data_IF_187391697681
#
_entry.id   IF_187391697681
#
_cell.length_a   1.000
_cell.length_b   1.000
_cell.length_c   1.000
_cell.angle_alpha   90.00
_cell.angle_beta   90.00
_cell.angle_gamma   90.00
#
_symmetry.space_group_name_H-M   'P 1'
#
loop_
_entity.id
_entity.type
_entity.pdbx_description
1 polymer ?
#
# COMPACT_ATOMS: atom_id res chain seq x y z
N UNK A 1 -25.26 -19.80 22.15
CA UNK A 1 -24.70 -18.63 21.55
C UNK A 1 -25.72 -17.28 20.94
N UNK A 2 -26.24 -16.55 22.28
CA UNK A 2 -27.48 -15.23 21.00
C UNK A 2 -26.57 -14.64 20.43
N UNK A 3 -27.69 -14.18 19.49
CA UNK A 3 -27.48 -13.27 19.10
C UNK A 3 -26.64 -11.94 19.10
N UNK A 4 -26.96 -11.10 20.15
CA UNK A 4 -26.33 -10.02 21.09
C UNK A 4 -24.85 -10.38 21.01
N UNK A 5 -24.86 -11.79 22.12
CA UNK A 5 -23.28 -12.38 21.77
C UNK A 5 -22.04 -12.68 20.52
N UNK A 6 -23.01 -13.33 19.45
CA UNK A 6 -22.22 -13.21 18.12
C UNK A 6 -21.90 -11.33 17.74
N UNK A 7 -22.57 -10.78 17.74
CA UNK A 7 -22.31 -9.04 17.49
C UNK A 7 -21.14 -8.64 17.90
N UNK A 8 -21.42 -9.01 19.38
CA UNK A 8 -20.20 -8.84 20.24
C UNK A 8 -18.87 -9.23 20.01
N UNK A 9 -19.18 -10.31 19.96
CA UNK A 9 -17.96 -10.84 19.58
C UNK A 9 -17.30 -10.46 17.98
N UNK A 10 -18.29 -10.27 17.26
CA UNK A 10 -18.15 -9.74 15.55
C UNK A 10 -17.11 -8.09 16.01
N UNK A 11 -17.59 -7.56 16.29
CA UNK A 11 -17.53 -6.42 17.12
C UNK A 11 -16.08 -6.27 17.68
N UNK A 12 -15.93 -7.00 18.28
CA UNK A 12 -14.58 -7.10 19.36
C UNK A 12 -13.54 -7.69 18.64
N UNK A 13 -13.54 -8.52 17.37
CA UNK A 13 -12.65 -9.37 16.43
C UNK A 13 -12.75 -7.86 14.93
N UNK A 14 -13.24 -7.23 15.24
CA UNK A 14 -13.22 -5.99 13.92
C UNK A 14 -12.60 -4.71 14.56
N UNK A 15 -12.35 -4.27 15.80
CA UNK A 15 -11.38 -4.05 16.83
C UNK A 15 -9.75 -4.18 16.90
N UNK A 16 -10.16 -5.35 17.08
CA UNK A 16 -8.69 -5.48 17.14
C UNK A 16 -7.83 -5.69 15.13
N UNK A 17 -8.52 -6.10 14.25
CA UNK A 17 -8.56 -6.32 12.80
C UNK A 17 -7.59 -5.04 12.72
N UNK A 18 -8.51 -3.71 13.29
CA UNK A 18 -8.22 -2.07 13.00
C UNK A 18 -7.07 -1.74 13.48
N UNK A 19 -6.74 -1.93 14.71
CA UNK A 19 -5.55 -1.94 15.75
C UNK A 19 -4.52 -2.61 14.55
N UNK A 20 -4.45 -3.94 14.42
CA UNK A 20 -3.76 -4.67 13.50
C UNK A 20 -3.13 -3.88 12.44
N UNK A 21 -4.12 -3.95 11.87
CA UNK A 21 -3.99 -3.16 10.69
C UNK A 21 -3.34 -1.75 10.64
N UNK A 22 -3.71 -0.36 11.48
CA UNK A 22 -3.30 0.27 12.13
C UNK A 22 -1.62 0.62 12.26
N UNK A 23 -1.48 -0.33 12.54
CA UNK A 23 0.07 -0.81 13.49
C UNK A 23 0.61 -1.46 12.20
N UNK A 24 0.54 -1.53 11.07
CA UNK A 24 0.74 -2.49 9.83
C UNK A 24 1.28 -1.01 8.90
N UNK A 25 -0.10 0.00 8.66
CA UNK A 25 0.14 0.97 8.57
C UNK A 25 1.07 2.18 8.72
N UNK A 26 1.56 2.22 10.36
CA UNK A 26 2.68 2.64 10.52
C UNK A 26 3.81 2.36 9.99
N UNK A 27 3.75 1.22 10.28
CA UNK A 27 5.18 0.66 9.75
C UNK A 27 5.50 0.57 8.46
N UNK A 28 4.15 0.67 7.76
CA UNK A 28 4.21 1.26 5.93
C UNK A 28 4.59 2.52 5.86
N UNK A 29 4.48 3.53 6.65
CA UNK A 29 4.97 4.38 6.49
C UNK A 29 6.32 4.72 6.27
N UNK A 30 6.90 3.73 6.15
CA UNK A 30 8.62 3.33 6.03
C UNK A 30 8.78 2.83 4.89
N UNK A 31 7.26 2.24 3.92
CA UNK A 31 7.67 1.74 2.53
C UNK A 31 8.43 3.09 1.50
N UNK A 32 8.72 4.00 1.72
CA UNK A 32 9.62 5.29 1.10
C UNK A 32 10.69 4.65 1.27
N UNK A 33 10.92 4.02 2.22
CA UNK A 33 12.42 3.71 2.55
C UNK A 33 12.79 2.20 1.83
N UNK A 34 12.46 1.59 1.21
CA UNK A 34 12.75 0.20 0.15
C UNK A 34 14.22 1.11 -0.34
N UNK A 35 15.52 0.66 -0.29
CA UNK A 35 16.30 1.09 -0.42
C UNK A 35 16.77 0.66 -2.03
N UNK A 36 16.17 0.01 -2.61
CA UNK A 36 15.95 -0.07 -4.13
C UNK A 36 15.79 1.26 -4.79
N UNK A 37 14.81 2.00 -4.17
CA UNK A 37 13.94 3.11 -5.14
C UNK A 37 15.01 4.20 -4.88
N UNK A 38 15.39 4.19 -3.71
CA UNK A 38 16.06 5.37 -3.15
C UNK A 38 17.13 5.52 -3.96
N UNK A 39 18.03 4.56 -4.28
CA UNK A 39 19.59 4.46 -4.82
C UNK A 39 19.68 5.24 -6.22
N UNK A 40 18.50 5.40 -7.17
CA UNK A 40 18.12 5.34 -8.56
C UNK A 40 16.98 7.60 -8.48
N UNK A 41 17.28 7.86 -7.67
CA UNK A 41 16.49 8.98 -7.76
C UNK A 41 16.43 10.06 -9.16
N UNK A 42 17.27 9.74 -9.84
CA UNK A 42 17.36 9.83 -11.23
C UNK A 42 16.85 9.00 -12.39
N UNK A 43 16.47 8.00 -12.01
CA UNK A 43 15.95 6.58 -13.07
C UNK A 43 14.70 7.06 -13.18
N UNK A 44 13.93 7.66 -11.91
CA UNK A 44 12.35 7.93 -12.27
C UNK A 44 11.97 9.46 -11.62
N UNK A 45 12.72 10.01 -12.95
CA UNK A 45 12.27 12.06 -12.60
C UNK A 45 10.66 12.10 -12.62
N UNK A 46 10.47 12.75 -12.09
CA UNK A 46 9.12 13.47 -12.06
C UNK A 46 8.35 13.90 -13.06
N UNK A 47 9.50 14.25 -14.26
CA UNK A 47 8.96 14.34 -15.51
C UNK A 47 8.64 13.25 -16.68
N UNK A 48 8.56 11.93 -15.82
CA UNK A 48 8.16 11.31 -17.31
C UNK A 48 6.86 11.46 -17.67
N UNK A 49 7.22 12.49 -18.51
CA UNK A 49 5.34 11.97 -19.57
C UNK A 49 4.76 11.20 -19.52
N UNK A 50 3.77 11.02 -19.25
CA UNK A 50 3.12 9.65 -19.36
C UNK A 50 2.62 8.81 -20.51
N UNK A 51 3.59 9.45 -21.94
CA UNK A 51 3.52 8.96 -23.13
C UNK A 51 4.75 7.99 -23.29
N UNK A 52 4.71 6.91 -23.37
CA UNK A 52 5.43 5.81 -23.58
C UNK A 52 6.18 6.43 -25.00
N UNK A 53 7.69 6.24 -25.37
CA UNK A 53 7.90 7.02 -26.25
C UNK A 53 7.66 6.47 -27.73
N UNK A 54 7.27 7.16 -28.49
CA UNK A 54 6.85 6.37 -30.24
C UNK A 54 7.87 5.93 -30.49
N UNK A 55 7.24 3.95 -30.31
CA UNK A 55 7.78 2.84 -30.80
C UNK A 55 8.01 2.89 -32.49
N UNK A 56 8.60 3.36 -33.35
CA UNK A 56 8.80 2.97 -34.43
C UNK A 56 7.98 0.96 -34.51
N UNK A 57 7.00 1.01 -35.49
CA UNK A 57 6.82 -0.63 -35.83
C UNK A 57 7.26 -0.89 -37.29
N UNK A 58 8.24 -1.06 -37.53
CA UNK A 58 8.71 -2.17 -38.00
C UNK A 58 7.65 -3.30 -38.66
N UNK A 59 6.63 -2.71 -40.24
CA UNK A 59 5.87 -4.02 -40.04
C UNK A 59 7.31 -4.88 -41.01
#
# INVERSE_FOLDING_TARGET
>A
MSSKEVEKSLKEHGDMFVMVASLMLEEKSEIGALPVVCKFPDVFPDDVSDLPPEREVEF
#
